data_IF_968865302557
#
_entry.id   IF_968865302557
#
_cell.length_a   1.000
_cell.length_b   1.000
_cell.length_c   1.000
_cell.angle_alpha   90.00
_cell.angle_beta   90.00
_cell.angle_gamma   90.00
#
_symmetry.space_group_name_H-M   'P 1'
#
loop_
_entity.id
_entity.type
_entity.pdbx_description
1 polymer ?
#
# COMPACT_ATOMS: atom_id res chain seq x y z
N UNK A 1 22.69 -15.76 -7.87
CA UNK A 1 21.47 -16.58 -6.86
C UNK A 1 21.37 -16.32 -6.22
N UNK A 2 19.83 -16.52 -5.72
CA UNK A 2 19.41 -16.30 -4.03
C UNK A 2 20.04 -16.99 -3.12
N UNK A 3 20.74 -18.53 -3.16
CA UNK A 3 21.70 -18.48 -2.66
C UNK A 3 23.46 -18.24 -2.46
N UNK A 4 23.57 -17.64 -3.52
CA UNK A 4 24.91 -16.59 -3.25
C UNK A 4 24.54 -15.40 -1.98
N UNK A 5 23.39 -14.93 -2.00
CA UNK A 5 22.95 -13.73 -1.64
C UNK A 5 22.40 -14.26 0.14
N UNK A 6 22.52 -15.52 0.34
CA UNK A 6 22.54 -16.45 1.60
C UNK A 6 21.26 -16.18 1.73
N UNK A 7 20.42 -17.27 0.73
CA UNK A 7 18.83 -17.23 1.51
C UNK A 7 19.06 -18.67 1.14
N UNK A 8 18.73 -19.48 2.18
CA UNK A 8 18.56 -21.16 2.27
C UNK A 8 17.49 -21.86 0.82
N UNK A 9 17.10 -23.15 0.55
CA UNK A 9 16.14 -23.32 -0.06
C UNK A 9 14.93 -23.13 0.54
N UNK A 10 14.63 -23.43 1.43
CA UNK A 10 13.19 -23.03 2.17
C UNK A 10 13.08 -21.65 2.21
N UNK A 11 13.73 -20.75 2.42
CA UNK A 11 13.32 -19.41 1.88
C UNK A 11 13.54 -19.08 0.53
N UNK A 12 13.69 -19.57 -0.30
CA UNK A 12 13.54 -19.19 -1.47
C UNK A 12 11.94 -20.13 -2.33
N UNK A 13 11.13 -18.72 -2.54
CA UNK A 13 10.35 -18.64 -3.67
C UNK A 13 10.37 -18.51 -4.83
N UNK A 14 10.11 -19.34 -6.20
CA UNK A 14 10.17 -18.84 -7.42
C UNK A 14 9.01 -18.88 -8.23
N UNK A 15 8.10 -17.93 -8.84
CA UNK A 15 6.88 -18.09 -9.50
C UNK A 15 7.39 -17.67 -11.19
N UNK A 16 7.12 -18.86 -11.60
CA UNK A 16 7.03 -18.64 -13.18
C UNK A 16 5.89 -18.05 -14.06
N UNK A 17 6.43 -17.59 -15.15
CA UNK A 17 5.42 -16.98 -16.07
C UNK A 17 5.88 -17.26 -17.29
N UNK A 18 4.75 -17.34 -18.29
CA UNK A 18 4.52 -17.06 -19.89
C UNK A 18 4.11 -16.06 -20.10
N UNK A 19 4.75 -15.20 -21.21
CA UNK A 19 3.76 -14.16 -21.76
C UNK A 19 3.76 -14.89 -23.02
N UNK A 20 1.92 -14.27 -23.61
CA UNK A 20 1.47 -14.97 -24.48
C UNK A 20 0.71 -13.79 -25.84
N UNK A 21 0.65 -14.37 -26.82
CA UNK A 21 -0.08 -13.54 -27.68
C UNK A 21 -1.38 -14.22 -28.69
N UNK A 22 -2.02 -13.95 -29.29
CA UNK A 22 -2.28 -14.10 -30.39
C UNK A 22 -1.40 -14.13 -31.28
N UNK A 23 -1.41 -15.02 -32.35
CA UNK A 23 -0.77 -15.21 -33.38
C UNK A 23 -0.83 -13.83 -34.34
N UNK A 24 0.44 -12.92 -34.56
CA UNK A 24 0.09 -11.77 -35.36
C UNK A 24 -0.37 -10.65 -34.98
N UNK A 25 -0.63 -10.86 -33.60
CA UNK A 25 -0.77 -9.37 -32.55
C UNK A 25 0.69 -8.62 -32.04
N UNK A 26 0.66 -7.50 -31.85
CA UNK A 26 1.69 -7.06 -31.20
C UNK A 26 1.80 -6.78 -29.88
N UNK A 27 1.00 -6.67 -28.94
CA UNK A 27 0.68 -6.67 -27.73
C UNK A 27 0.68 -8.34 -27.05
N UNK A 28 1.62 -8.81 -25.88
CA UNK A 28 1.37 -9.64 -25.25
C UNK A 28 0.57 -9.33 -23.79
N UNK A 29 0.53 -10.74 -23.19
CA UNK A 29 -0.27 -10.84 -21.61
C UNK A 29 0.55 -12.09 -21.14
N UNK A 30 1.29 -11.72 -19.72
CA UNK A 30 1.35 -12.61 -18.63
C UNK A 30 0.60 -13.19 -18.11
N UNK A 31 1.20 -14.82 -18.29
CA UNK A 31 0.22 -15.96 -17.23
C UNK A 31 1.40 -16.41 -16.54
N UNK A 32 0.44 -16.76 -15.52
CA UNK A 32 1.20 -17.55 -14.41
C UNK A 32 1.09 -19.54 -14.23
N UNK A 33 0.12 -19.40 -15.32
CA UNK A 33 0.27 -21.05 -15.62
C UNK A 33 1.25 -21.31 -16.73
N UNK A 34 1.76 -22.11 -16.40
CA UNK A 34 3.13 -22.75 -17.03
C UNK A 34 2.95 -23.92 -17.41
N UNK A 35 2.05 -24.60 -16.99
CA UNK A 35 1.44 -25.93 -17.35
C UNK A 35 0.13 -26.20 -17.66
N UNK A 36 0.20 -27.66 -18.14
CA UNK A 36 -1.23 -28.10 -19.18
C UNK A 36 -1.86 -27.22 -20.23
N UNK A 37 -3.08 -26.75 -20.38
CA UNK A 37 -3.47 -26.00 -21.35
C UNK A 37 -3.81 -24.03 -20.71
N UNK A 38 -2.12 -23.94 -21.47
CA UNK A 38 -1.38 -22.77 -21.41
C UNK A 38 -2.64 -21.65 -22.69
N UNK A 39 -3.32 -22.26 -23.40
CA UNK A 39 -4.04 -21.33 -24.50
C UNK A 39 -5.27 -21.09 -23.46
N UNK A 40 -5.87 -21.88 -23.33
CA UNK A 40 -7.04 -21.75 -22.02
C UNK A 40 -6.53 -20.68 -20.90
N UNK A 41 -5.52 -21.23 -20.83
CA UNK A 41 -5.09 -19.82 -19.72
C UNK A 41 -4.90 -18.50 -20.21
N UNK A 42 -4.28 -18.57 -21.50
CA UNK A 42 -4.52 -17.10 -21.71
C UNK A 42 -5.80 -16.95 -22.05
N UNK A 43 -6.77 -17.19 -22.71
CA UNK A 43 -7.94 -16.79 -23.17
C UNK A 43 -8.49 -16.51 -22.09
N UNK A 44 -8.76 -16.96 -21.10
CA UNK A 44 -9.32 -16.38 -19.65
C UNK A 44 -8.66 -15.11 -19.01
N UNK A 45 -7.51 -15.07 -18.86
CA UNK A 45 -6.72 -13.69 -18.93
C UNK A 45 -6.85 -12.54 -19.74
N UNK A 46 -6.96 -13.26 -20.94
CA UNK A 46 -7.61 -11.77 -22.18
C UNK A 46 -8.34 -11.94 -22.22
N UNK A 47 -9.30 -12.48 -21.67
CA UNK A 47 -10.94 -12.25 -21.46
C UNK A 47 -11.13 -11.28 -20.12
N UNK A 48 -10.78 -11.10 -18.85
CA UNK A 48 -10.54 -10.71 -17.68
C UNK A 48 -10.10 -9.08 -18.19
N UNK A 49 -8.69 -9.08 -18.66
CA UNK A 49 -8.15 -8.21 -19.03
C UNK A 49 -9.07 -7.00 -20.23
N UNK A 50 -9.33 -7.75 -21.08
CA UNK A 50 -9.65 -6.92 -21.99
C UNK A 50 -11.62 -7.16 -22.59
N UNK A 51 -12.06 -7.75 -21.81
CA UNK A 51 -13.64 -8.28 -21.91
C UNK A 51 -13.54 -9.62 -23.11
N UNK A 52 -12.94 -9.35 -23.77
CA UNK A 52 -13.54 -10.74 -24.87
C UNK A 52 -11.78 -11.70 -25.02
N UNK A 53 -12.19 -12.85 -25.66
CA UNK A 53 -10.87 -13.83 -26.04
C UNK A 53 -11.16 -14.16 -27.58
N UNK A 54 -9.90 -14.55 -28.16
CA UNK A 54 -10.32 -15.08 -29.47
C UNK A 54 -9.74 -16.87 -29.66
N UNK A 55 -11.01 -18.05 -29.56
CA UNK A 55 -10.25 -19.00 -28.90
C UNK A 55 -9.63 -20.04 -30.18
N UNK A 56 -10.41 -19.57 -31.39
CA UNK A 56 -9.95 -20.11 -32.71
C UNK A 56 -8.80 -19.77 -33.78
N UNK A 57 -7.91 -18.56 -32.49
CA UNK A 57 -6.40 -17.52 -32.98
C UNK A 57 -5.91 -18.60 -32.13
N UNK A 58 -4.62 -19.10 -32.68
CA UNK A 58 -3.29 -19.58 -32.26
C UNK A 58 -3.10 -18.75 -30.99
N UNK A 59 -2.48 -19.49 -29.96
CA UNK A 59 -1.51 -18.25 -29.00
C UNK A 59 -0.25 -18.66 -29.55
N UNK A 60 0.80 -17.86 -29.11
CA UNK A 60 1.80 -17.72 -29.05
C UNK A 60 2.44 -17.48 -28.09
N UNK A 61 3.43 -18.08 -27.66
CA UNK A 61 4.37 -17.95 -26.30
C UNK A 61 5.62 -17.27 -26.84
N UNK A 62 5.71 -16.05 -26.57
CA UNK A 62 6.95 -15.19 -26.85
C UNK A 62 7.91 -15.12 -25.66
N UNK A 63 7.98 -14.77 -24.82
CA UNK A 63 8.53 -15.47 -23.67
C UNK A 63 8.24 -16.09 -21.95
N UNK A 64 9.43 -16.62 -21.35
CA UNK A 64 9.07 -17.48 -20.18
C UNK A 64 10.21 -17.14 -19.75
N UNK A 65 9.38 -16.60 -17.94
CA UNK A 65 10.57 -15.91 -17.04
C UNK A 65 9.95 -16.68 -15.76
N UNK A 66 11.14 -16.44 -14.92
CA UNK A 66 11.41 -16.78 -13.53
C UNK A 66 11.53 -15.56 -12.32
N UNK A 67 10.88 -15.43 -11.65
CA UNK A 67 10.76 -14.24 -10.67
C UNK A 67 11.06 -15.31 -9.14
N UNK A 68 12.77 -15.25 -8.78
CA UNK A 68 12.93 -15.66 -7.60
C UNK A 68 12.98 -14.71 -6.89
N UNK A 69 12.18 -15.05 -5.39
CA UNK A 69 12.32 -14.19 -4.34
C UNK A 69 12.68 -14.88 -3.43
N UNK A 70 13.45 -14.27 -2.38
CA UNK A 70 14.07 -14.59 -1.13
C UNK A 70 13.22 -13.97 -0.28
N UNK A 71 12.55 -14.80 1.00
CA UNK A 71 11.43 -14.91 2.28
C UNK A 71 12.88 -14.04 3.02
N UNK A 72 12.75 -12.85 3.62
CA UNK A 72 12.94 -12.34 4.43
C UNK A 72 11.96 -12.01 5.74
N UNK A 73 12.34 -12.37 6.85
CA UNK A 73 11.30 -12.10 8.58
C UNK A 73 10.86 -10.55 7.75
N UNK A 74 9.39 -10.80 7.86
CA UNK A 74 8.74 -9.27 7.85
C UNK A 74 9.02 -8.74 9.07
N UNK A 75 9.30 -7.06 9.14
CA UNK A 75 8.79 -6.40 10.11
C UNK A 75 8.03 -6.76 11.12
N UNK A 76 7.79 -6.94 12.45
CA UNK A 76 6.70 -7.31 12.97
C UNK A 76 5.92 -5.81 13.27
N UNK A 77 5.10 -5.18 12.79
CA UNK A 77 4.02 -4.01 13.32
C UNK A 77 3.49 -3.96 14.79
N UNK A 78 4.43 -3.22 15.17
CA UNK A 78 3.98 -3.15 16.79
C UNK A 78 2.78 -2.25 16.77
N UNK A 79 1.74 -2.64 17.53
CA UNK A 79 0.44 -1.70 18.07
C UNK A 79 0.86 -0.67 19.07
N UNK A 80 0.87 0.45 18.81
CA UNK A 80 0.77 1.63 19.98
C UNK A 80 -0.11 0.96 20.98
N UNK A 81 0.84 1.46 22.44
CA UNK A 81 -0.17 1.76 23.41
C UNK A 81 -1.38 2.49 23.43
N UNK A 82 -2.54 1.59 23.71
CA UNK A 82 -3.91 2.56 24.05
C UNK A 82 -4.40 2.81 25.36
N UNK A 83 -4.40 4.32 26.03
CA UNK A 83 -4.75 4.81 27.26
C UNK A 83 -5.70 4.88 27.45
N UNK A 84 -5.65 4.89 29.00
CA UNK A 84 -7.57 5.51 29.40
C UNK A 84 -7.51 7.23 29.62
N UNK A 85 -6.40 7.61 29.10
CA UNK A 85 -6.38 9.30 29.50
C UNK A 85 -6.96 9.93 28.35
N UNK A 86 -7.91 11.35 28.57
CA UNK A 86 -8.02 11.99 27.62
C UNK A 86 -6.55 12.46 27.39
N UNK A 87 -6.64 13.05 25.70
CA UNK A 87 -5.82 13.49 25.41
C UNK A 87 -5.70 15.28 25.19
N UNK A 88 -4.47 15.64 25.50
CA UNK A 88 -4.61 17.13 26.10
C UNK A 88 -3.50 18.11 25.13
N UNK A 89 -3.83 18.90 24.07
CA UNK A 89 -2.88 19.71 23.67
C UNK A 89 -2.07 20.22 24.41
N UNK A 90 -0.38 19.98 23.56
CA UNK A 90 0.77 20.45 24.33
C UNK A 90 0.87 22.23 24.43
N UNK A 91 -0.03 22.58 23.27
CA UNK A 91 0.33 24.47 23.41
C UNK A 91 -0.84 24.56 22.41
N UNK A 92 -1.60 25.51 22.54
CA UNK A 92 -2.22 26.42 21.85
C UNK A 92 -1.28 27.61 21.15
N UNK A 93 -1.85 27.81 19.51
CA UNK A 93 -0.72 28.79 18.72
C UNK A 93 -1.87 29.65 17.76
N UNK A 94 -1.79 30.80 18.27
CA UNK A 94 -2.36 32.09 16.74
C UNK A 94 -1.70 31.62 15.75
N UNK A 95 -2.75 31.17 14.68
CA UNK A 95 -1.92 30.69 13.28
C UNK A 95 -2.99 30.88 12.32
N UNK A 96 -3.07 30.63 10.89
CA UNK A 96 -3.70 31.11 9.90
C UNK A 96 -4.02 29.93 9.21
N UNK A 97 -5.86 29.08 9.27
CA UNK A 97 -6.23 28.05 8.33
C UNK A 97 -6.86 28.76 7.28
N UNK A 98 -6.91 28.78 5.89
CA UNK A 98 -7.65 28.86 5.10
C UNK A 98 -7.77 30.55 5.23
N UNK A 99 -6.48 31.37 5.47
CA UNK A 99 -6.92 32.98 5.16
C UNK A 99 -7.56 33.29 6.68
N UNK A 100 -7.73 32.79 7.14
CA UNK A 100 -8.81 32.65 8.70
C UNK A 100 -7.70 32.80 10.05
N UNK A 101 -7.82 33.36 10.81
CA UNK A 101 -7.16 33.38 12.12
C UNK A 101 -7.43 32.82 13.53
N UNK A 102 -7.03 31.67 13.62
CA UNK A 102 -7.69 30.62 14.48
C UNK A 102 -6.82 30.35 15.86
N UNK A 103 -7.25 30.10 17.00
CA UNK A 103 -6.23 29.66 18.10
C UNK A 103 -6.36 28.25 17.91
N UNK A 104 -5.49 27.55 17.51
CA UNK A 104 -4.96 25.88 17.31
C UNK A 104 -4.20 25.18 18.32
N UNK A 105 -4.84 23.97 18.41
CA UNK A 105 -4.29 23.04 19.40
C UNK A 105 -2.85 22.89 19.16
N UNK A 106 -1.61 22.83 19.71
CA UNK A 106 -0.40 21.81 19.19
C UNK A 106 -0.31 20.76 19.72
N UNK A 107 -0.63 19.55 19.16
CA UNK A 107 -0.09 17.98 19.89
C UNK A 107 1.46 17.63 19.12
N UNK A 108 2.31 17.27 20.40
CA UNK A 108 3.50 16.47 20.37
C UNK A 108 2.77 15.02 19.69
N UNK A 109 3.54 14.08 18.71
CA UNK A 109 3.06 13.14 17.67
C UNK A 109 3.75 12.12 18.52
N UNK A 110 4.62 12.15 19.55
CA UNK A 110 5.00 10.88 20.41
C UNK A 110 4.28 11.08 21.44
N UNK A 111 3.11 11.97 22.06
CA UNK A 111 1.98 11.55 23.10
C UNK A 111 0.79 11.55 22.47
N UNK A 112 0.83 10.97 21.62
CA UNK A 112 -0.26 11.15 20.84
C UNK A 112 -0.86 9.49 21.10
N UNK A 113 -1.52 8.81 21.79
CA UNK A 113 -1.68 7.49 21.80
C UNK A 113 -2.62 6.74 20.59
N UNK A 114 -2.65 5.98 20.06
CA UNK A 114 -3.72 4.56 19.78
C UNK A 114 -5.36 4.41 20.23
N UNK A 115 -5.78 5.16 18.86
CA UNK A 115 -7.48 5.40 19.12
C UNK A 115 -7.62 7.18 19.56
N UNK A 116 -6.52 8.06 19.14
CA UNK A 116 -6.88 9.07 19.50
C UNK A 116 -7.35 9.97 18.33
N UNK A 117 -7.94 11.03 19.21
CA UNK A 117 -9.53 11.37 17.78
C UNK A 117 -8.95 12.83 18.18
N UNK A 118 -8.31 14.00 17.24
CA UNK A 118 -7.95 15.42 16.79
C UNK A 118 -9.45 16.16 16.66
N UNK A 119 -9.18 16.92 16.95
CA UNK A 119 -10.09 18.39 16.72
C UNK A 119 -9.62 19.52 16.25
N UNK A 120 -9.98 19.36 14.60
CA UNK A 120 -9.75 20.36 14.05
C UNK A 120 -10.21 21.80 13.71
N UNK A 121 -9.28 22.89 13.63
CA UNK A 121 -8.63 22.97 12.67
C UNK A 121 -6.95 22.66 14.29
N UNK A 122 -6.03 21.74 13.71
CA UNK A 122 -4.84 21.53 14.87
C UNK A 122 -3.35 21.24 14.24
N UNK A 123 -2.52 21.13 14.99
CA UNK A 123 -1.68 21.04 14.75
C UNK A 123 -0.88 19.44 15.44
N UNK A 124 -0.19 18.75 14.18
CA UNK A 124 0.68 18.00 15.11
C UNK A 124 2.31 18.05 15.00
N UNK A 125 2.60 18.55 15.73
CA UNK A 125 4.48 18.06 15.82
C UNK A 125 5.02 17.28 16.04
N UNK A 126 5.97 16.48 14.99
CA UNK A 126 6.98 15.38 15.26
C UNK A 126 8.58 16.02 14.96
N UNK A 127 9.22 15.41 15.41
CA UNK A 127 10.63 15.49 15.22
C UNK A 127 11.22 16.05 13.67
N UNK A 128 10.80 15.09 12.96
CA UNK A 128 10.87 15.17 11.15
C UNK A 128 9.55 15.81 10.64
N UNK A 129 8.60 16.23 11.07
CA UNK A 129 7.49 17.21 10.20
C UNK A 129 6.85 17.61 11.07
N UNK A 130 5.58 18.45 10.36
CA UNK A 130 4.87 19.34 11.35
C UNK A 130 3.73 19.07 10.42
N UNK A 131 2.23 18.31 10.86
CA UNK A 131 1.36 17.96 9.71
C UNK A 131 0.06 18.71 10.57
N UNK A 132 -0.32 19.92 9.43
CA UNK A 132 -1.30 20.59 9.57
C UNK A 132 -2.77 19.89 9.21
N UNK A 133 -4.09 20.32 10.25
CA UNK A 133 -5.30 18.94 10.31
C UNK A 133 -5.88 20.36 10.28
N UNK A 134 -6.60 20.98 8.77
CA UNK A 134 -7.47 21.87 8.55
C UNK A 134 -8.65 21.89 8.65
N UNK A 135 -9.51 22.91 8.57
CA UNK A 135 -11.36 22.62 8.99
C UNK A 135 -11.42 21.47 8.09
N UNK A 136 -12.79 21.38 7.91
CA UNK A 136 -13.53 19.91 7.21
C UNK A 136 -12.93 18.69 7.21
N UNK A 137 -11.65 18.22 7.78
CA UNK A 137 -10.92 17.69 8.14
C UNK A 137 -10.91 16.62 9.31
N UNK A 138 -11.11 15.24 10.03
CA UNK A 138 -11.07 14.33 11.10
C UNK A 138 -9.43 13.44 10.89
N UNK A 139 -8.54 13.90 11.97
CA UNK A 139 -7.54 13.03 12.51
C UNK A 139 -7.62 12.10 13.51
N UNK A 140 -7.38 11.12 13.37
CA UNK A 140 -7.25 10.02 14.31
C UNK A 140 -5.89 9.23 14.60
N UNK A 141 -5.30 8.88 15.43
CA UNK A 141 -4.49 7.90 15.63
C UNK A 141 -4.80 6.42 15.19
N UNK A 142 -4.45 5.64 14.70
CA UNK A 142 -4.94 4.17 14.41
C UNK A 142 -3.93 3.37 15.59
N UNK A 143 -4.44 2.29 15.39
CA UNK A 143 -3.62 0.82 16.33
C UNK A 143 -2.14 0.81 16.41
N UNK A 144 -2.15 1.16 15.15
CA UNK A 144 -0.09 1.42 14.83
C UNK A 144 0.82 2.62 15.00
N UNK A 145 -0.16 3.69 15.63
CA UNK A 145 0.65 4.79 15.78
C UNK A 145 0.55 5.51 14.50
N UNK A 146 -0.10 4.96 13.40
CA UNK A 146 -0.25 6.22 11.94
C UNK A 146 -1.05 7.15 12.32
N UNK A 147 -1.10 8.59 11.90
CA UNK A 147 -1.69 9.55 11.72
C UNK A 147 -2.91 9.56 10.40
N UNK A 148 -3.92 8.85 10.78
CA UNK A 148 -5.01 8.73 10.10
C UNK A 148 -6.34 9.89 9.53
N UNK A 149 -5.88 10.90 8.16
CA UNK A 149 -6.35 12.01 7.98
C UNK A 149 -7.63 11.96 7.31
N UNK A 150 -8.86 11.83 7.36
CA UNK A 150 -10.31 11.75 6.29
C UNK A 150 -10.44 13.61 6.06
N UNK A 151 -10.88 13.49 4.63
CA UNK A 151 -11.64 14.83 4.15
C UNK A 151 -13.10 14.39 4.36
N UNK A 152 -13.86 15.24 4.74
CA UNK A 152 -15.35 15.58 4.97
C UNK A 152 -15.70 15.38 3.40
N UNK A 153 -16.41 14.53 2.70
CA UNK A 153 -16.95 14.85 1.52
C UNK A 153 -18.13 15.50 1.47
#
# INVERSE_FOLDING_TARGET
>A
TLRREGFSLPKQRHERSLAARYKGQSFELQIKQTRGNIAAAFHRAHRARYGYAQPNNAVEIVSAGVRSIGDVEKIKVRSVQTPSKLIRPHAFVETYFDRRKVNAAVYHRERLPAGARLQAPCIVTEYSATTLVPHGMRAKVDRYGNLLMEIDR
#
